data_IF_966962041806
#
_entry.id   IF_966962041806
#
_cell.length_a   1.000
_cell.length_b   1.000
_cell.length_c   1.000
_cell.angle_alpha   90.00
_cell.angle_beta   90.00
_cell.angle_gamma   90.00
#
_symmetry.space_group_name_H-M   'P 1'
#
loop_
_entity.id
_entity.type
_entity.pdbx_description
1 polymer ?
#
# COMPACT_ATOMS: atom_id res chain seq x y z
N UNK A 1 -6.24 11.30 -43.61
CA UNK A 1 -5.41 10.42 -43.31
C UNK A 1 -3.80 11.23 -42.11
N UNK A 2 -4.19 11.66 -40.79
CA UNK A 2 -2.97 12.21 -40.35
C UNK A 2 -2.38 10.63 -39.59
N UNK A 3 -0.95 10.40 -39.61
CA UNK A 3 -0.36 9.56 -39.55
C UNK A 3 0.58 10.36 -38.28
N UNK A 4 -0.09 9.88 -37.25
CA UNK A 4 0.62 9.94 -35.51
C UNK A 4 1.78 9.06 -35.67
N UNK A 5 3.21 10.37 -35.49
CA UNK A 5 4.27 9.37 -35.11
C UNK A 5 4.26 9.07 -34.06
N UNK A 6 4.87 8.22 -33.51
CA UNK A 6 4.80 7.95 -32.12
C UNK A 6 6.52 7.66 -31.64
N UNK A 7 6.78 8.61 -31.24
CA UNK A 7 8.55 9.00 -31.54
C UNK A 7 9.12 7.95 -29.93
N UNK A 8 9.32 6.74 -30.18
CA UNK A 8 10.24 5.81 -29.40
C UNK A 8 11.98 6.52 -28.86
N UNK A 9 11.23 7.53 -27.48
CA UNK A 9 12.43 7.77 -26.79
C UNK A 9 13.25 7.01 -25.58
N UNK A 10 14.50 6.62 -26.94
CA UNK A 10 15.57 5.70 -25.88
C UNK A 10 16.07 6.52 -25.28
N UNK A 11 16.16 6.15 -23.87
CA UNK A 11 16.87 6.57 -23.04
C UNK A 11 18.68 5.78 -22.92
N UNK A 12 19.15 6.62 -23.15
CA UNK A 12 20.45 5.78 -23.30
C UNK A 12 21.10 6.13 -22.01
N UNK A 13 21.22 4.91 -21.08
CA UNK A 13 21.51 5.52 -19.64
C UNK A 13 22.73 5.42 -19.89
N UNK A 14 23.42 6.92 -19.19
CA UNK A 14 25.01 7.10 -18.62
C UNK A 14 25.50 5.97 -17.81
N UNK A 15 26.09 4.98 -17.47
CA UNK A 15 26.34 4.40 -16.50
C UNK A 15 27.63 5.18 -15.66
N UNK A 16 26.96 5.88 -14.55
CA UNK A 16 27.78 6.52 -13.62
C UNK A 16 27.98 6.13 -12.64
N UNK A 17 29.31 5.43 -12.05
CA UNK A 17 29.59 4.72 -11.32
C UNK A 17 28.61 4.71 -9.31
N UNK A 18 27.62 3.31 -9.79
CA UNK A 18 26.64 3.74 -8.53
C UNK A 18 26.91 3.67 -7.17
N UNK A 19 26.59 4.78 -6.95
CA UNK A 19 26.24 5.50 -5.16
C UNK A 19 24.97 4.04 -4.60
N UNK A 20 24.93 3.30 -3.51
CA UNK A 20 24.37 2.45 -3.44
C UNK A 20 23.21 3.09 -2.66
N UNK A 21 22.19 3.51 -4.01
CA UNK A 21 20.86 4.02 -3.32
C UNK A 21 20.32 3.17 -2.95
N UNK A 22 19.23 2.95 -1.65
CA UNK A 22 19.02 2.18 -1.28
C UNK A 22 17.42 2.14 -2.09
N UNK A 23 17.23 0.98 -2.48
CA UNK A 23 15.90 0.33 -3.36
C UNK A 23 14.73 -0.44 -2.72
N UNK A 24 14.13 0.04 -1.49
CA UNK A 24 13.30 -0.57 -0.38
C UNK A 24 13.32 0.74 0.82
N UNK A 25 12.13 1.71 0.18
CA UNK A 25 11.71 2.93 0.57
C UNK A 25 9.91 2.70 0.53
N UNK A 26 9.40 3.78 1.44
CA UNK A 26 7.96 3.83 1.38
C UNK A 26 7.29 2.07 1.62
N UNK A 27 7.67 1.72 1.89
CA UNK A 27 6.78 -0.01 2.02
C UNK A 27 5.73 0.47 2.97
N UNK A 28 5.65 1.14 3.38
CA UNK A 28 4.13 1.64 4.37
C UNK A 28 2.65 1.33 3.44
N UNK A 29 3.38 1.89 2.16
CA UNK A 29 2.57 1.98 1.12
C UNK A 29 2.21 1.08 0.85
N UNK A 30 2.53 -0.19 0.57
CA UNK A 30 2.32 -1.85 -0.08
C UNK A 30 1.46 -2.27 1.20
N UNK A 31 0.97 -1.63 2.31
CA UNK A 31 -0.32 -2.43 3.39
C UNK A 31 -1.47 -2.02 2.55
N UNK A 32 -1.96 -1.22 1.42
CA UNK A 32 -3.38 -1.10 1.11
C UNK A 32 -4.12 -0.90 2.45
N UNK A 33 -5.33 0.17 1.66
CA UNK A 33 -6.37 0.45 2.75
C UNK A 33 -7.64 -0.01 2.65
N UNK A 34 -8.26 -0.09 3.32
CA UNK A 34 -9.97 -0.47 3.37
C UNK A 34 -9.80 -1.95 3.76
N UNK A 35 -10.75 -2.20 5.23
CA UNK A 35 -10.56 -3.61 5.75
C UNK A 35 -11.09 -4.81 4.44
N UNK A 36 -11.73 -4.51 3.48
CA UNK A 36 -12.42 -5.32 2.40
C UNK A 36 -11.36 -5.81 1.68
N UNK A 37 -10.29 -4.82 1.07
CA UNK A 37 -9.34 -5.42 0.31
C UNK A 37 -7.78 -5.84 1.31
N UNK A 38 -7.73 -5.47 2.11
CA UNK A 38 -7.01 -6.53 3.24
C UNK A 38 -7.27 -8.28 3.98
N UNK A 39 -8.63 -8.42 4.43
CA UNK A 39 -9.47 -9.52 4.35
C UNK A 39 -9.53 -10.46 2.93
N UNK A 40 -9.15 -9.71 2.06
CA UNK A 40 -9.00 -10.57 0.61
C UNK A 40 -7.55 -10.51 0.46
N UNK A 41 -6.61 -10.06 1.53
CA UNK A 41 -5.02 -10.45 0.94
C UNK A 41 -4.79 -9.61 -0.28
N UNK A 42 -5.50 -8.63 -0.30
CA UNK A 42 -5.48 -7.62 -1.85
C UNK A 42 -5.17 -8.16 -2.89
N UNK A 43 -6.44 -9.38 -3.19
CA UNK A 43 -7.30 -9.61 -4.01
C UNK A 43 -8.20 -8.17 -4.88
N UNK A 44 -7.99 -7.42 -4.99
CA UNK A 44 -9.02 -6.60 -5.42
C UNK A 44 -8.41 -5.30 -6.85
N UNK A 45 -7.32 -6.38 -7.10
CA UNK A 45 -6.87 -4.80 -7.93
C UNK A 45 -7.36 -4.70 -9.09
N UNK A 46 -8.79 -5.55 -9.54
CA UNK A 46 -9.50 -5.86 -10.67
C UNK A 46 -11.08 -5.84 -10.51
N UNK A 47 -11.22 -5.61 -8.90
CA UNK A 47 -12.60 -5.73 -8.60
C UNK A 47 -12.59 -4.00 -7.43
N UNK A 48 -11.17 -3.42 -6.88
CA UNK A 48 -12.01 -2.45 -6.28
C UNK A 48 -12.54 -0.99 -7.37
N UNK A 49 -13.67 -0.51 -6.13
CA UNK A 49 -14.71 0.15 -6.69
C UNK A 49 -15.03 1.25 -6.24
N UNK A 50 -14.48 1.74 -5.48
CA UNK A 50 -14.81 2.95 -4.10
C UNK A 50 -13.65 3.82 -4.16
N UNK A 51 -14.07 4.59 -3.05
CA UNK A 51 -13.03 5.55 -2.39
C UNK A 51 -11.60 5.11 -1.84
N UNK A 52 -11.56 3.81 -1.60
CA UNK A 52 -10.17 3.12 -1.55
C UNK A 52 -9.59 2.91 -2.38
N UNK A 53 -9.57 3.05 -3.82
CA UNK A 53 -9.10 2.76 -5.37
C UNK A 53 -8.02 3.32 -5.58
N UNK A 54 -7.76 4.59 -4.95
CA UNK A 54 -6.27 4.85 -5.01
C UNK A 54 -5.11 4.14 -4.60
N UNK A 55 -5.31 3.18 -3.63
CA UNK A 55 -4.59 2.37 -2.63
C UNK A 55 -4.25 1.17 -3.95
N UNK A 56 -5.03 0.29 -4.04
CA UNK A 56 -5.20 -0.48 -5.23
C UNK A 56 -5.18 -0.21 -6.23
N UNK A 57 -6.31 0.25 -7.19
CA UNK A 57 -6.12 0.49 -8.44
C UNK A 57 -6.86 1.60 -8.82
N UNK A 58 -6.33 2.86 -9.10
CA UNK A 58 -6.97 3.88 -8.93
C UNK A 58 -8.09 4.08 -10.10
N UNK A 59 -8.65 3.25 -11.12
CA UNK A 59 -8.72 3.27 -12.60
C UNK A 59 -10.50 2.86 -11.71
N UNK A 60 -10.54 1.96 -10.74
CA UNK A 60 -11.92 1.51 -10.14
C UNK A 60 -12.70 2.95 -9.70
N UNK A 61 -11.78 3.88 -9.29
CA UNK A 61 -12.62 4.98 -9.19
C UNK A 61 -14.11 5.27 -9.77
N UNK A 62 -13.40 5.43 -10.73
CA UNK A 62 -14.31 5.54 -12.15
C UNK A 62 -15.91 4.98 -11.89
N UNK A 63 -15.98 4.13 -11.18
CA UNK A 63 -16.87 3.42 -11.17
C UNK A 63 -18.17 3.45 -9.55
N UNK A 64 -17.26 5.26 -9.22
CA UNK A 64 -17.87 5.77 -8.12
C UNK A 64 -19.38 6.56 -9.28
N UNK A 65 -20.48 5.92 -8.53
CA UNK A 65 -22.01 7.01 -9.43
C UNK A 65 -22.58 7.56 -8.35
N UNK A 66 -21.85 7.89 -7.57
CA UNK A 66 -22.78 8.75 -5.70
C UNK A 66 -22.09 10.13 -6.31
N UNK A 67 -22.88 11.05 -5.02
CA UNK A 67 -22.75 12.35 -5.60
C UNK A 67 -21.76 12.77 -4.63
N UNK A 68 -21.02 11.59 -3.56
CA UNK A 68 -19.55 11.53 -2.87
C UNK A 68 -19.61 10.24 -2.31
N UNK A 69 -17.82 10.01 -1.83
CA UNK A 69 -17.81 9.29 -1.33
C UNK A 69 -16.63 9.53 0.16
N UNK A 70 -17.07 9.34 0.79
CA UNK A 70 -15.69 9.07 2.12
C UNK A 70 -15.95 8.22 2.58
N UNK A 71 -14.33 8.03 3.16
CA UNK A 71 -13.78 6.57 4.38
C UNK A 71 -13.08 7.00 5.18
N UNK A 72 -13.14 6.39 6.52
CA UNK A 72 -12.15 6.31 6.98
C UNK A 72 -11.40 4.96 7.65
N UNK A 73 -9.70 4.59 7.33
CA UNK A 73 -9.45 3.31 8.35
C UNK A 73 -8.41 3.68 9.80
N UNK A 74 -8.57 2.54 10.59
CA UNK A 74 -7.72 2.52 11.49
C UNK A 74 -7.15 1.01 11.21
N UNK A 75 -6.27 1.05 11.67
CA UNK A 75 -5.46 -0.43 12.01
C UNK A 75 -4.53 -0.86 13.30
N UNK A 76 -4.52 -1.43 14.15
CA UNK A 76 -3.49 -1.95 15.19
C UNK A 76 -2.55 -3.13 14.19
N UNK A 77 -1.69 -2.51 13.79
CA UNK A 77 -0.54 -3.48 13.03
C UNK A 77 0.28 -4.13 14.01
N UNK A 78 0.74 -5.23 13.91
CA UNK A 78 1.73 -6.05 14.69
C UNK A 78 1.19 -5.89 16.42
N UNK A 79 0.01 -6.07 16.56
CA UNK A 79 -0.26 -6.48 17.96
C UNK A 79 -0.24 -4.96 18.17
N UNK A 80 -0.47 -3.75 17.75
CA UNK A 80 -0.38 -2.38 18.40
C UNK A 80 1.18 -2.06 18.45
N UNK A 81 1.90 -2.50 17.53
CA UNK A 81 3.30 -2.00 17.68
C UNK A 81 3.24 -0.30 16.90
N UNK A 82 2.14 -0.70 15.54
CA UNK A 82 2.19 0.26 14.48
C UNK A 82 0.87 0.59 14.83
N UNK A 83 0.49 1.96 14.73
CA UNK A 83 -0.78 2.81 14.13
C UNK A 83 -0.86 2.73 12.67
N UNK A 84 -1.58 2.39 11.76
CA UNK A 84 -1.69 2.88 10.03
C UNK A 84 -3.35 3.24 10.08
N UNK A 85 -3.57 4.21 9.99
CA UNK A 85 -4.37 5.50 9.63
C UNK A 85 -5.13 5.46 8.16
N UNK A 86 -6.38 5.40 7.49
CA UNK A 86 -6.27 6.10 6.39
C UNK A 86 -7.72 6.77 6.16
N UNK A 87 -7.55 8.03 5.88
CA UNK A 87 -8.64 8.77 5.30
C UNK A 87 -8.92 9.02 3.99
N UNK A 88 -9.96 9.38 3.35
CA UNK A 88 -10.35 9.46 1.99
C UNK A 88 -11.78 10.28 1.28
N UNK A 89 -11.84 11.24 0.30
CA UNK A 89 -12.45 11.63 0.02
C UNK A 89 -12.65 11.57 -1.64
N UNK A 90 -13.53 11.12 -2.24
CA UNK A 90 -14.02 10.66 -3.69
C UNK A 90 -15.25 11.54 -4.57
N UNK A 91 -15.04 12.56 -6.07
CA UNK A 91 -16.58 12.80 -6.16
C UNK A 91 -16.39 12.66 -7.61
N UNK A 92 -17.19 12.18 -8.27
CA UNK A 92 -17.59 12.33 -9.28
C UNK A 92 -17.25 13.61 -10.35
N UNK A 93 -16.59 13.74 -11.04
CA UNK A 93 -16.92 15.05 -11.80
C UNK A 93 -18.23 15.52 -12.63
N UNK A 94 -18.72 16.18 -13.16
CA UNK A 94 -20.22 16.76 -14.19
C UNK A 94 -19.31 16.65 -14.98
N UNK A 95 -20.75 15.96 -16.19
CA UNK A 95 -19.94 16.04 -17.73
C UNK A 95 -19.18 14.66 -18.03
N UNK A 96 -19.59 13.88 -17.19
CA UNK A 96 -18.38 12.57 -17.91
C UNK A 96 -16.82 13.15 -17.84
N UNK A 97 -16.63 13.76 -16.94
CA UNK A 97 -15.44 14.05 -16.86
C UNK A 97 -14.24 13.75 -15.65
N UNK A 98 -14.92 12.05 -15.40
CA UNK A 98 -14.24 11.57 -14.62
C UNK A 98 -14.56 11.49 -12.86
N UNK A 99 -13.60 10.82 -12.36
CA UNK A 99 -13.47 10.99 -10.23
C UNK A 99 -12.48 11.34 -10.30
N UNK A 100 -12.44 12.41 -9.07
CA UNK A 100 -10.97 13.04 -8.74
C UNK A 100 -11.56 12.55 -7.16
N UNK A 101 -10.35 12.16 -6.55
CA UNK A 101 -10.31 11.32 -5.10
C UNK A 101 -8.42 12.34 -4.97
N UNK A 102 -9.23 12.40 -3.26
CA UNK A 102 -7.72 12.93 -2.53
C UNK A 102 -8.04 12.18 -1.09
N UNK A 103 -6.60 11.41 -0.85
CA UNK A 103 -6.17 10.27 0.29
C UNK A 103 -5.09 10.45 1.00
N UNK A 104 -5.15 9.97 1.96
CA UNK A 104 -4.19 10.36 3.26
C UNK A 104 -4.06 9.04 4.09
N UNK A 105 -2.73 9.04 4.12
CA UNK A 105 -2.54 7.40 5.02
C UNK A 105 -1.54 7.72 5.68
N UNK A 106 -1.35 7.13 7.25
CA UNK A 106 -0.40 7.23 8.30
C UNK A 106 0.12 6.00 8.68
N UNK A 107 1.74 6.28 9.09
CA UNK A 107 2.10 4.72 9.48
C UNK A 107 2.71 5.10 10.77
N UNK A 108 2.57 5.33 12.06
CA UNK A 108 2.86 5.44 13.45
C UNK A 108 3.52 4.55 13.93
N UNK A 109 4.91 5.05 14.71
CA UNK A 109 5.44 4.21 15.66
C UNK A 109 5.62 5.17 16.90
N UNK A 110 5.03 4.75 18.24
CA UNK A 110 5.21 5.47 19.36
C UNK A 110 5.89 5.02 20.29
N UNK A 111 6.83 5.86 20.87
CA UNK A 111 7.51 4.95 22.33
C UNK A 111 8.56 4.70 22.08
N UNK A 112 9.21 4.70 20.93
CA UNK A 112 10.83 3.96 20.41
C UNK A 112 11.81 4.91 22.01
N UNK A 113 12.22 3.43 21.94
CA UNK A 113 13.67 4.31 22.79
C UNK A 113 14.24 4.81 22.40
N UNK A 114 14.99 5.68 23.05
CA UNK A 114 16.21 6.70 22.53
C UNK A 114 17.46 6.69 23.45
N UNK A 115 18.44 5.88 23.14
CA UNK A 115 19.55 5.19 23.85
C UNK A 115 20.96 6.55 23.07
N UNK A 116 20.79 7.05 22.15
CA UNK A 116 22.10 8.24 21.72
C UNK A 116 22.98 8.84 22.49
N UNK A 117 21.89 9.12 23.80
CA UNK A 117 23.03 9.34 24.84
C UNK A 117 23.17 8.97 25.95
N UNK A 118 23.09 7.45 26.21
CA UNK A 118 22.91 6.97 27.59
C UNK A 118 24.23 7.00 27.44
N UNK A 119 25.45 6.74 26.53
CA UNK A 119 27.00 6.38 26.74
C UNK A 119 27.43 8.11 26.84
N UNK A 120 28.20 8.56 28.15
CA UNK A 120 28.32 10.08 27.79
C UNK A 120 29.82 10.03 27.49
N UNK A 121 30.88 11.12 27.39
CA UNK A 121 32.33 11.28 26.17
C UNK A 121 33.25 10.33 26.55
N UNK A 122 33.44 9.90 28.34
CA UNK A 122 34.19 8.73 28.72
C UNK A 122 34.03 7.53 28.77
N UNK A 123 32.58 7.30 28.11
CA UNK A 123 32.48 5.81 27.90
C UNK A 123 31.19 5.17 28.93
N UNK A 124 30.80 6.21 30.15
CA UNK A 124 30.15 5.53 30.96
C UNK A 124 28.93 5.76 30.67
N UNK A 125 27.81 4.78 31.05
CA UNK A 125 26.34 4.19 30.99
C UNK A 125 25.43 5.43 32.04
N UNK A 126 24.78 5.85 31.49
CA UNK A 126 23.58 6.45 32.33
C UNK A 126 21.98 6.19 31.67
N UNK A 127 21.75 5.35 32.12
CA UNK A 127 20.27 5.06 32.32
C UNK A 127 19.23 6.31 32.48
N UNK A 128 19.44 7.00 33.05
CA UNK A 128 18.64 8.13 33.31
C UNK A 128 18.25 9.17 31.82
N UNK A 129 19.53 8.95 30.87
CA UNK A 129 19.03 9.55 29.38
C UNK A 129 18.38 9.12 28.78
N UNK A 130 18.08 7.87 28.91
CA UNK A 130 17.29 6.76 28.24
C UNK A 130 15.62 7.78 27.78
N UNK A 131 15.26 7.96 26.28
CA UNK A 131 14.85 9.08 26.26
C UNK A 131 13.38 8.26 25.39
N UNK A 132 12.15 9.08 24.90
CA UNK A 132 11.41 8.08 23.42
C UNK A 132 10.93 9.13 23.03
N UNK A 133 10.76 8.90 21.80
CA UNK A 133 10.47 9.05 20.69
C UNK A 133 9.33 8.50 19.48
N UNK A 134 8.99 9.18 18.78
CA UNK A 134 7.99 8.89 18.02
C UNK A 134 8.46 8.58 16.37
N UNK A 135 7.76 7.63 15.37
CA UNK A 135 8.23 7.85 13.73
C UNK A 135 7.15 8.04 13.40
N UNK A 136 6.55 8.49 12.24
CA UNK A 136 5.27 8.66 11.36
C UNK A 136 5.96 8.83 10.13
N UNK A 137 5.56 8.26 9.24
CA UNK A 137 5.74 8.15 7.85
C UNK A 137 3.86 8.70 7.34
N UNK A 138 3.99 9.98 6.41
CA UNK A 138 2.49 10.72 5.51
C UNK A 138 2.72 10.06 4.21
N UNK A 139 1.44 9.82 3.32
CA UNK A 139 1.66 9.83 2.32
C UNK A 139 0.23 10.64 1.69
N UNK A 140 0.20 11.76 1.24
CA UNK A 140 -0.95 12.18 0.11
C UNK A 140 -1.49 11.75 -1.16
N UNK A 141 -2.40 10.96 -1.87
CA UNK A 141 -2.66 10.75 -3.37
C UNK A 141 -3.74 11.97 -3.37
N UNK A 142 -3.19 12.18 -4.52
CA UNK A 142 -4.12 12.68 -5.67
C UNK A 142 -4.30 12.06 -7.02
N UNK A 143 -5.84 11.31 -6.86
CA UNK A 143 -6.39 10.65 -8.02
C UNK A 143 -7.52 11.02 -8.78
N UNK A 144 -7.07 10.71 -9.88
CA UNK A 144 -7.79 10.78 -10.99
C UNK A 144 -8.09 9.76 -11.86
N UNK A 145 -9.81 9.35 -12.25
CA UNK A 145 -10.03 8.02 -13.43
C UNK A 145 -11.22 8.75 -14.38
N UNK A 146 -10.75 8.06 -15.26
CA UNK A 146 -11.61 8.38 -16.62
C UNK A 146 -11.68 7.28 -17.70
N UNK A 147 -12.77 7.26 -18.43
CA UNK A 147 -12.81 5.97 -19.45
C UNK A 147 -12.35 6.94 -20.74
N UNK A 148 -11.45 6.47 -21.42
CA UNK A 148 -10.72 6.82 -23.08
C UNK A 148 -11.63 5.96 -23.57
N UNK A 149 -12.85 6.73 -23.88
CA UNK A 149 -13.71 6.53 -25.27
C UNK A 149 -14.58 4.84 -25.45
N UNK A 150 -14.31 4.22 -24.46
CA UNK A 150 -15.42 2.74 -24.31
C UNK A 150 -15.21 2.67 -23.08
N UNK A 151 -16.84 1.92 -22.86
CA UNK A 151 -17.39 1.82 -21.31
C UNK A 151 -16.61 0.46 -20.53
N UNK A 152 -15.69 -0.04 -21.24
CA UNK A 152 -14.87 -1.60 -21.05
C UNK A 152 -13.68 -0.64 -20.22
N UNK A 153 -13.21 -0.12 -20.86
CA UNK A 153 -11.57 0.66 -20.57
C UNK A 153 -12.09 1.89 -19.15
N UNK A 154 -11.18 1.26 -18.03
CA UNK A 154 -10.82 2.50 -17.83
C UNK A 154 -9.35 2.69 -17.45
N UNK A 155 -8.88 4.18 -17.01
CA UNK A 155 -7.80 4.12 -16.60
C UNK A 155 -8.00 5.21 -15.69
N UNK A 156 -6.86 5.31 -14.35
CA UNK A 156 -6.74 6.05 -13.26
C UNK A 156 -5.10 6.47 -12.88
N UNK A 157 -5.06 7.46 -12.62
CA UNK A 157 -3.38 7.79 -12.36
C UNK A 157 -3.47 8.64 -10.81
N UNK A 158 -2.32 8.37 -9.62
CA UNK A 158 -2.33 9.37 -8.47
C UNK A 158 -1.04 9.80 -9.13
N UNK A 159 -0.89 10.98 -8.34
CA UNK A 159 0.52 11.82 -7.88
C UNK A 159 0.54 11.76 -6.33
N UNK A 160 1.29 10.75 -5.47
CA UNK A 160 2.11 11.29 -4.45
C UNK A 160 2.87 12.18 -4.27
N UNK A 161 2.67 12.40 -2.68
CA UNK A 161 3.56 13.72 -1.70
C UNK A 161 3.59 12.46 -0.33
N UNK A 162 4.93 12.37 -0.28
CA UNK A 162 5.66 11.52 0.56
C UNK A 162 5.67 12.14 2.11
N UNK A 163 5.98 12.12 3.05
CA UNK A 163 6.60 12.81 4.31
C UNK A 163 6.56 11.72 5.57
N UNK A 164 8.09 11.75 5.80
CA UNK A 164 8.53 10.77 6.45
C UNK A 164 9.52 11.24 7.65
N UNK A 165 8.75 11.06 8.94
CA UNK A 165 9.93 11.90 10.02
C UNK A 165 10.25 10.75 11.36
N UNK A 166 11.21 10.68 11.43
CA UNK A 166 12.11 10.24 12.93
C UNK A 166 12.57 10.98 13.68
N UNK A 167 11.46 11.21 14.70
CA UNK A 167 11.27 11.87 15.89
C UNK A 167 12.22 13.27 15.18
N UNK A 168 13.48 13.43 15.87
CA UNK A 168 13.91 14.55 16.22
C UNK A 168 15.59 14.43 15.03
N UNK A 169 15.63 13.04 14.64
CA UNK A 169 16.67 12.65 14.03
C UNK A 169 17.12 12.98 12.92
N UNK A 170 16.11 12.38 11.75
CA UNK A 170 15.34 12.59 10.51
C UNK A 170 13.85 13.05 9.84
N UNK A 171 14.22 13.96 9.02
CA UNK A 171 12.78 13.66 7.91
C UNK A 171 13.32 13.67 6.47
N UNK A 172 12.05 13.45 5.69
CA UNK A 172 12.39 13.12 4.32
C UNK A 172 11.02 13.24 3.61
N UNK A 173 10.76 14.00 2.81
CA UNK A 173 10.44 13.98 1.53
C UNK A 173 10.21 13.54 0.08
N UNK A 174 9.03 12.91 -0.58
CA UNK A 174 9.27 12.07 -1.45
C UNK A 174 7.99 12.82 -2.30
N UNK A 175 7.86 12.02 -3.42
CA UNK A 175 6.93 11.97 -4.62
C UNK A 175 7.29 11.01 -5.61
N UNK A 176 6.14 10.82 -6.22
CA UNK A 176 5.49 9.95 -7.19
C UNK A 176 4.59 9.79 -7.82
N UNK A 177 4.34 8.80 -8.84
CA UNK A 177 3.03 8.74 -9.63
C UNK A 177 2.92 7.14 -9.42
N UNK A 178 1.41 6.45 -9.87
CA UNK A 178 0.96 5.38 -9.96
C UNK A 178 -0.14 5.76 -11.15
N UNK A 179 -0.53 4.69 -11.74
CA UNK A 179 -1.02 4.05 -13.30
C UNK A 179 -1.72 3.01 -13.04
N UNK A 180 -3.00 3.09 -13.10
CA UNK A 180 -3.79 1.51 -12.78
C UNK A 180 -4.84 1.66 -14.25
N UNK A 181 -5.60 0.40 -15.02
CA UNK A 181 -6.00 0.04 -15.77
C UNK A 181 -6.81 -1.04 -15.30
N UNK A 182 -8.59 -0.93 -15.54
CA UNK A 182 -9.64 -1.79 -15.16
C UNK A 182 -10.06 -2.13 -17.18
N UNK A 183 -10.21 -3.16 -17.21
CA UNK A 183 -11.14 -3.61 -18.51
C UNK A 183 -11.80 -4.57 -18.17
N UNK A 184 -13.27 -4.26 -18.15
CA UNK A 184 -14.32 -5.32 -18.42
C UNK A 184 -14.75 -5.62 -19.12
N UNK A 185 -14.89 -7.15 -19.46
CA UNK A 185 -14.99 -8.08 -20.79
C UNK A 185 -16.72 -8.30 -20.60
N UNK A 186 -17.17 -8.51 -21.66
CA UNK A 186 -18.50 -9.21 -22.10
C UNK A 186 -18.96 -10.30 -20.92
N UNK A 187 -17.94 -11.49 -21.38
CA UNK A 187 -18.56 -12.13 -20.23
C UNK A 187 -18.40 -12.15 -18.79
N UNK A 188 -17.90 -10.97 -18.47
CA UNK A 188 -18.33 -10.29 -16.68
C UNK A 188 -16.87 -10.38 -16.17
N UNK A 189 -15.94 -11.18 -16.78
CA UNK A 189 -14.53 -11.03 -16.60
C UNK A 189 -13.49 -9.92 -16.41
N UNK A 190 -13.46 -9.43 -15.33
CA UNK A 190 -12.20 -8.19 -14.95
C UNK A 190 -11.40 -8.35 -15.16
N UNK A 191 -10.46 -7.41 -15.41
CA UNK A 191 -8.95 -7.34 -15.80
C UNK A 191 -8.69 -5.96 -15.08
N UNK A 192 -7.39 -6.05 -14.22
CA UNK A 192 -7.01 -4.89 -13.33
C UNK A 192 -5.21 -5.05 -14.07
N UNK A 193 -4.56 -3.48 -13.60
CA UNK A 193 -3.41 -3.81 -13.61
C UNK A 193 -2.60 -2.24 -12.91
N UNK A 194 -1.92 -2.28 -12.09
CA UNK A 194 -1.68 -1.09 -11.17
C UNK A 194 -0.12 -1.17 -11.62
N UNK A 195 0.71 0.12 -12.02
CA UNK A 195 1.76 0.20 -11.86
C UNK A 195 2.01 1.19 -10.70
N UNK A 196 2.66 0.85 -9.79
CA UNK A 196 2.99 1.61 -8.58
C UNK A 196 4.32 1.38 -8.74
N UNK A 197 4.26 3.17 -8.22
CA UNK A 197 5.71 4.22 -8.53
C UNK A 197 6.44 3.81 -9.74
N UNK A 198 5.10 3.88 -10.85
CA UNK A 198 5.45 4.21 -12.08
C UNK A 198 6.78 4.75 -12.78
N UNK A 199 6.95 6.08 -12.28
CA UNK A 199 8.23 7.13 -12.15
C UNK A 199 8.96 6.59 -11.57
N UNK A 200 9.42 5.83 -10.30
CA UNK A 200 10.02 5.61 -9.36
C UNK A 200 9.88 6.81 -8.30
N UNK A 201 9.82 6.22 -7.13
CA UNK A 201 9.27 7.44 -6.18
C UNK A 201 10.70 7.50 -5.13
N UNK A 202 10.92 9.12 -5.67
CA UNK A 202 12.27 9.33 -4.62
C UNK A 202 12.02 10.14 -3.59
N UNK A 203 12.61 9.93 -2.37
CA UNK A 203 12.48 10.44 -1.46
C UNK A 203 14.07 10.91 -0.94
N UNK A 204 13.76 12.15 -0.25
CA UNK A 204 14.77 12.98 -0.04
C UNK A 204 15.52 13.25 1.81
N UNK A 205 16.46 13.03 1.85
CA UNK A 205 16.08 13.16 3.36
C UNK A 205 16.76 14.23 3.97
N UNK A 206 16.77 14.68 5.42
CA UNK A 206 17.55 15.95 6.00
C UNK A 206 17.45 15.33 7.37
N UNK A 207 19.04 15.19 7.73
CA UNK A 207 19.58 14.74 8.94
C UNK A 207 20.11 15.57 9.90
N UNK A 208 19.64 15.34 11.07
CA UNK A 208 20.15 16.03 12.37
C UNK A 208 21.02 15.28 12.75
N UNK A 209 22.69 15.48 12.38
CA UNK A 209 23.90 15.46 12.66
C UNK A 209 23.69 15.19 14.44
N UNK A 210 23.66 16.81 14.88
CA UNK A 210 24.03 16.86 16.32
C UNK A 210 22.99 16.14 17.42
N UNK A 211 21.74 15.44 16.55
CA UNK A 211 21.07 14.58 17.77
C UNK A 211 21.31 13.17 17.46
N UNK A 212 21.76 13.13 16.22
CA UNK A 212 21.64 11.14 15.80
C UNK A 212 23.68 10.75 16.26
N UNK A 213 24.31 11.82 15.91
CA UNK A 213 25.93 11.40 16.55
C UNK A 213 26.32 11.79 17.61
N UNK A 214 27.13 10.69 18.27
CA UNK A 214 27.95 10.68 19.59
C UNK A 214 29.34 10.58 19.83
N UNK A 215 29.92 11.58 20.54
CA UNK A 215 31.45 10.98 20.32
C UNK A 215 31.56 10.39 21.52
N UNK A 216 32.55 9.47 22.03
CA UNK A 216 32.90 8.37 22.65
C UNK A 216 34.18 8.34 22.70
N UNK A 217 34.79 8.67 23.70
CA UNK A 217 36.41 8.50 24.14
C UNK A 217 37.18 9.17 22.05
N UNK A 218 36.86 10.49 21.86
CA UNK A 218 37.15 10.92 20.70
C UNK A 218 36.74 10.25 19.32
N UNK A 219 36.29 9.19 19.33
CA UNK A 219 35.50 8.89 18.14
C UNK A 219 34.02 8.56 18.20
N UNK A 220 33.74 9.40 16.70
CA UNK A 220 31.96 9.32 16.27
C UNK A 220 31.42 8.25 15.89
N UNK A 221 30.35 8.13 16.94
CA UNK A 221 29.59 6.95 16.71
C UNK A 221 28.12 7.42 16.04
N UNK A 222 27.67 6.69 14.86
CA UNK A 222 26.32 7.30 14.31
C UNK A 222 26.95 8.15 13.22
N UNK A 223 28.10 8.49 12.63
CA UNK A 223 27.83 9.44 11.93
C UNK A 223 26.45 9.65 10.50
N UNK A 224 26.42 10.77 10.12
CA UNK A 224 24.70 10.97 9.10
C UNK A 224 25.30 9.86 8.06
N UNK A 225 24.29 9.36 7.30
CA UNK A 225 24.78 9.09 6.00
C UNK A 225 24.96 9.56 5.22
N UNK A 226 25.56 9.34 4.22
CA UNK A 226 26.37 10.18 2.64
C UNK A 226 25.45 10.32 2.12
N UNK A 227 24.61 9.49 1.97
CA UNK A 227 23.26 9.48 0.72
C UNK A 227 21.72 9.80 1.63
N UNK A 228 21.66 11.03 0.54
CA UNK A 228 20.15 11.32 1.74
C UNK A 228 19.36 11.21 0.61
N UNK A 229 19.12 9.97 -0.55
CA UNK A 229 18.25 9.79 -1.25
C UNK A 229 18.13 8.58 -1.60
N UNK A 230 16.78 8.23 -0.94
CA UNK A 230 15.77 6.89 -1.53
C UNK A 230 15.56 6.71 -2.72
N UNK A 231 14.99 5.22 -2.96
CA UNK A 231 14.74 5.43 -3.90
C UNK A 231 12.94 3.93 -3.96
N UNK A 232 11.79 4.25 -4.38
CA UNK A 232 11.44 3.14 -4.60
C UNK A 232 10.93 2.84 -5.97
N UNK A 233 11.64 0.89 -6.26
CA UNK A 233 11.03 0.74 -7.41
C UNK A 233 10.16 0.55 -7.75
N UNK A 234 9.68 0.29 -9.03
CA UNK A 234 8.30 0.28 -9.63
C UNK A 234 8.16 -1.29 -9.57
N UNK A 235 6.47 -1.42 -9.06
CA UNK A 235 5.87 -2.45 -8.51
C UNK A 235 4.58 -3.14 -9.62
N UNK A 236 4.59 -3.83 -10.43
CA UNK A 236 3.71 -4.31 -11.01
C UNK A 236 2.44 -5.18 -10.65
N UNK A 237 1.14 -4.72 -10.38
CA UNK A 237 -0.05 -5.65 -9.81
C UNK A 237 -0.84 -6.32 -10.68
N UNK A 238 -1.15 -6.90 -11.01
CA UNK A 238 -2.31 -7.96 -12.17
C UNK A 238 -3.68 -8.71 -11.22
N UNK A 239 -4.53 -8.73 -11.93
CA UNK A 239 -5.78 -9.04 -11.20
C UNK A 239 -6.85 -9.53 -11.93
N UNK A 240 -7.24 -10.84 -11.77
CA UNK A 240 -8.63 -11.06 -12.85
C UNK A 240 -9.82 -11.56 -11.52
N UNK A 241 -10.99 -10.88 -11.86
CA UNK A 241 -11.71 -11.53 -10.99
C UNK A 241 -13.32 -11.68 -11.88
N UNK A 242 -14.07 -12.49 -11.50
CA UNK A 242 -15.29 -12.54 -11.68
C UNK A 242 -16.29 -12.64 -10.89
N UNK A 243 -17.98 -11.89 -11.36
CA UNK A 243 -18.63 -12.19 -9.86
C UNK A 243 -20.02 -13.08 -10.60
N UNK A 244 -20.16 -13.99 -10.04
CA UNK A 244 -20.92 -15.41 -9.91
C UNK A 244 -22.17 -15.27 -9.19
N UNK A 245 -23.40 -15.33 -9.29
CA UNK A 245 -24.47 -15.06 -8.74
C UNK A 245 -24.98 -16.42 -8.57
N UNK A 246 -24.79 -17.20 -7.11
CA UNK A 246 -25.31 -18.22 -7.15
C UNK A 246 -26.56 -18.24 -6.48
N UNK A 247 -27.39 -17.10 -6.30
CA UNK A 247 -28.87 -17.20 -6.49
C UNK A 247 -29.36 -15.80 -6.05
N UNK A 248 -30.71 -15.56 -6.18
CA UNK A 248 -30.95 -14.00 -5.48
C UNK A 248 -30.45 -13.14 -4.70
N UNK A 249 -29.96 -13.84 -3.45
CA UNK A 249 -29.44 -13.27 -2.48
C UNK A 249 -28.02 -13.53 -2.15
N UNK A 250 -27.33 -14.03 -3.13
CA UNK A 250 -25.91 -14.94 -2.96
C UNK A 250 -25.03 -14.68 -4.06
N UNK A 251 -23.86 -13.81 -3.83
CA UNK A 251 -23.00 -13.50 -5.15
C UNK A 251 -21.75 -13.82 -4.49
N UNK A 252 -20.71 -14.69 -5.53
CA UNK A 252 -19.34 -14.72 -4.86
C UNK A 252 -18.94 -13.97 -6.10
N UNK A 253 -17.60 -13.46 -5.52
CA UNK A 253 -16.71 -12.65 -5.97
C UNK A 253 -14.98 -13.36 -5.96
N UNK A 254 -14.44 -14.21 -6.25
CA UNK A 254 -13.44 -14.51 -6.21
C UNK A 254 -12.06 -13.65 -7.19
N UNK A 255 -10.95 -13.10 -6.71
CA UNK A 255 -10.33 -12.75 -7.82
C UNK A 255 -9.10 -13.39 -7.15
N UNK A 256 -8.01 -13.62 -8.32
CA UNK A 256 -6.60 -13.69 -8.33
C UNK A 256 -5.87 -13.30 -9.03
N UNK A 257 -4.37 -13.17 -8.97
CA UNK A 257 -3.44 -12.34 -9.13
C UNK A 257 -1.75 -12.49 -8.88
N UNK A 258 -1.08 -11.56 -9.57
CA UNK A 258 0.38 -11.66 -9.10
C UNK A 258 0.90 -9.79 -8.95
N UNK A 259 1.84 -9.91 -7.90
CA UNK A 259 2.25 -9.27 -7.63
C UNK A 259 4.13 -9.26 -8.23
N UNK A 260 4.46 -8.40 -8.83
CA UNK A 260 5.75 -8.27 -9.82
C UNK A 260 6.66 -7.18 -9.38
N UNK A 261 7.51 -7.49 -8.40
CA UNK A 261 8.52 -6.77 -7.75
C UNK A 261 9.74 -6.74 -8.93
N UNK A 262 10.37 -5.35 -9.11
CA UNK A 262 11.35 -5.66 -10.42
C UNK A 262 12.72 -5.47 -9.49
N UNK A 263 12.51 -6.39 -8.53
CA UNK A 263 13.78 -6.82 -8.01
C UNK A 263 13.98 -8.06 -7.28
N UNK A 264 14.99 -8.18 -6.73
CA UNK A 264 15.20 -9.95 -6.14
C UNK A 264 14.25 -9.54 -4.24
N UNK A 265 13.54 -10.63 -4.09
CA UNK A 265 12.83 -10.95 -2.49
C UNK A 265 12.74 -11.86 -2.23
N UNK A 266 12.41 -12.13 -0.84
CA UNK A 266 11.86 -13.44 -0.28
C UNK A 266 11.26 -14.41 -1.30
N UNK A 267 10.31 -13.67 -2.34
CA UNK A 267 9.27 -14.45 -3.11
C UNK A 267 9.62 -16.10 -3.36
N UNK A 268 8.86 -16.83 -3.05
CA UNK A 268 8.48 -18.21 -3.70
C UNK A 268 9.08 -18.01 -5.18
N UNK A 269 8.91 -17.20 -6.24
CA UNK A 269 9.45 -17.47 -7.38
C UNK A 269 10.30 -15.87 -7.30
N UNK A 270 11.51 -15.78 -7.38
CA UNK A 270 12.29 -14.80 -7.29
C UNK A 270 14.02 -14.67 -8.26
N UNK A 271 14.09 -14.02 -9.24
CA UNK A 271 15.34 -13.79 -9.81
C UNK A 271 16.21 -12.89 -9.42
N UNK A 272 17.41 -12.65 -10.01
CA UNK A 272 18.00 -11.56 -9.84
C UNK A 272 17.77 -10.38 -10.01
N UNK A 273 16.47 -9.94 -10.95
CA UNK A 273 15.97 -9.01 -11.12
C UNK A 273 14.58 -8.71 -11.42
N UNK A 274 13.86 -9.56 -10.82
CA UNK A 274 12.49 -9.82 -10.58
C UNK A 274 12.17 -10.80 -9.96
N UNK A 275 10.72 -10.77 -9.00
CA UNK A 275 10.17 -11.25 -7.66
C UNK A 275 8.87 -11.39 -8.18
N UNK A 276 7.92 -12.81 -8.17
CA UNK A 276 6.48 -12.45 -8.40
C UNK A 276 6.32 -13.11 -7.39
N UNK A 277 4.93 -13.11 -6.71
CA UNK A 277 4.20 -13.16 -5.48
C UNK A 277 2.85 -13.53 -5.71
N UNK A 278 2.22 -14.38 -5.88
CA UNK A 278 0.59 -15.12 -6.24
C UNK A 278 0.07 -14.52 -4.92
N UNK A 279 -1.43 -13.88 -5.18
CA UNK A 279 -2.50 -13.77 -4.43
C UNK A 279 -3.81 -14.07 -4.58
N UNK A 280 -4.76 -14.11 -3.93
CA UNK A 280 -6.24 -14.75 -4.04
C UNK A 280 -6.80 -14.84 -2.97
N UNK A 281 -8.27 -13.93 -3.45
CA UNK A 281 -9.24 -14.13 -2.12
C UNK A 281 -11.02 -14.19 -2.55
N UNK A 282 -11.59 -14.07 -1.78
CA UNK A 282 -12.83 -14.16 -2.60
C UNK A 282 -13.87 -13.51 -1.37
N UNK A 283 -14.94 -13.19 -1.77
CA UNK A 283 -15.76 -12.48 -1.29
C UNK A 283 -17.25 -12.82 -1.51
N UNK A 284 -17.99 -13.01 -0.72
CA UNK A 284 -19.50 -13.54 -0.11
C UNK A 284 -20.03 -12.48 0.24
N UNK A 285 -21.32 -12.28 -0.94
CA UNK A 285 -22.02 -11.00 -0.75
C UNK A 285 -23.42 -11.83 -0.29
N UNK A 286 -23.92 -11.12 0.72
CA UNK A 286 -25.63 -11.93 1.05
C UNK A 286 -26.29 -10.39 0.86
N UNK A 287 -27.50 -10.54 0.06
CA UNK A 287 -28.26 -8.77 0.06
C UNK A 287 -27.64 -7.84 -0.38
N UNK A 288 -26.48 -7.70 -1.16
CA UNK A 288 -25.64 -6.92 -0.46
C UNK A 288 -25.47 -5.58 0.53
N UNK A 289 -25.67 -6.55 1.78
CA UNK A 289 -25.90 -5.68 3.15
C UNK A 289 -24.77 -6.62 3.83
N UNK A 290 -24.36 -7.82 4.02
CA UNK A 290 -23.62 -8.50 4.49
C UNK A 290 -22.47 -9.02 3.68
N UNK A 291 -21.47 -9.32 3.97
CA UNK A 291 -19.74 -9.57 3.54
C UNK A 291 -19.03 -10.40 4.34
N UNK A 292 -19.02 -11.45 3.61
CA UNK A 292 -17.85 -12.28 4.20
C UNK A 292 -16.30 -12.52 3.08
N UNK A 293 -15.14 -12.49 3.61
CA UNK A 293 -14.30 -12.43 3.15
C UNK A 293 -12.89 -13.12 3.47
N UNK A 294 -12.47 -14.32 2.78
CA UNK A 294 -10.86 -14.77 2.47
C UNK A 294 -10.03 -14.15 1.58
N UNK A 295 -8.83 -14.34 2.16
CA UNK A 295 -7.76 -14.07 1.21
C UNK A 295 -6.29 -15.01 1.92
N UNK A 296 -5.43 -14.86 0.55
CA UNK A 296 -4.11 -15.00 1.20
C UNK A 296 -2.99 -14.57 0.08
N UNK A 297 -2.21 -14.01 0.53
CA UNK A 297 -1.12 -13.47 0.17
C UNK A 297 0.31 -13.87 0.57
N UNK A 298 1.32 -13.04 -0.04
CA UNK A 298 2.77 -12.61 0.29
C UNK A 298 3.59 -14.09 1.15
N UNK A 299 3.18 -15.32 -0.04
CA UNK A 299 3.98 -16.70 -0.36
C UNK A 299 5.82 -16.13 -0.07
N UNK A 300 6.65 -16.47 0.37
CA UNK A 300 7.97 -16.33 1.10
C UNK A 300 8.96 -17.25 1.21
N UNK A 301 9.73 -17.49 0.66
CA UNK A 301 11.01 -18.60 1.40
C UNK A 301 11.32 -17.46 2.59
N UNK A 302 11.31 -18.75 3.72
CA UNK A 302 11.96 -17.98 5.00
C UNK A 302 13.03 -19.26 5.28
N UNK A 303 13.59 -19.39 6.38
CA UNK A 303 14.20 -19.93 7.24
C UNK A 303 13.71 -20.10 8.38
N UNK A 304 13.30 -21.26 8.63
CA UNK A 304 12.68 -21.45 10.18
C UNK A 304 13.78 -21.53 11.01
N UNK A 305 13.79 -20.39 12.34
CA UNK A 305 15.02 -20.40 13.20
C UNK A 305 15.08 -21.77 14.06
N UNK A 306 14.62 -22.29 14.15
CA UNK A 306 14.38 -23.54 14.71
C UNK A 306 15.31 -24.32 14.41
N UNK A 307 14.47 -24.55 13.54
CA UNK A 307 15.10 -26.34 12.20
C UNK A 307 16.24 -25.51 11.18
N UNK A 308 16.47 -24.41 10.89
CA UNK A 308 17.59 -24.03 9.97
C UNK A 308 16.95 -24.58 8.34
N UNK A 309 15.86 -25.08 8.62
CA UNK A 309 15.39 -25.36 7.15
C UNK A 309 14.34 -24.17 6.37
N UNK A 310 15.05 -24.11 4.93
CA UNK A 310 14.19 -23.74 4.29
C UNK A 310 12.26 -23.73 4.64
N UNK A 311 11.48 -22.81 4.42
CA UNK A 311 9.82 -23.11 4.70
C UNK A 311 9.00 -21.87 4.00
N UNK A 312 8.18 -22.35 3.38
CA UNK A 312 6.92 -21.48 2.25
C UNK A 312 6.55 -20.95 3.25
N UNK A 313 6.23 -19.68 3.93
CA UNK A 313 5.35 -18.67 4.69
C UNK A 313 4.30 -18.16 3.87
N UNK A 314 3.05 -18.22 3.92
CA UNK A 314 2.13 -17.50 3.27
C UNK A 314 1.35 -16.62 4.20
N UNK A 315 0.35 -15.29 3.69
CA UNK A 315 0.01 -14.26 4.90
C UNK A 315 -1.57 -14.71 4.67
N UNK A 316 -2.25 -15.51 5.88
CA UNK A 316 -3.76 -15.12 5.53
C UNK A 316 -4.21 -14.44 6.07
N UNK A 317 -5.77 -13.85 5.52
CA UNK A 317 -6.47 -12.89 6.05
C UNK A 317 -7.95 -13.52 5.94
N UNK A 318 -8.85 -12.89 6.85
CA UNK A 318 -10.40 -12.75 6.75
C UNK A 318 -11.09 -11.78 7.35
N UNK A 319 -12.05 -11.49 6.93
CA UNK A 319 -12.90 -10.33 7.58
C UNK A 319 -14.62 -10.26 7.30
N UNK A 320 -15.38 -9.17 7.45
CA UNK A 320 -16.45 -9.58 7.89
C UNK A 320 -16.84 -8.00 7.23
N UNK A 321 -17.88 -7.78 6.58
CA UNK A 321 -18.86 -6.41 6.33
C UNK A 321 -20.20 -6.59 6.11
N UNK A 322 -20.62 -4.84 6.74
CA UNK A 322 -22.36 -4.63 6.86
C UNK A 322 -22.16 -3.56 6.36
N UNK A 323 -23.50 -3.43 4.79
CA UNK A 323 -23.69 -2.34 4.62
C UNK A 323 -25.35 -1.83 4.77
N UNK A 324 -25.72 -0.76 5.33
CA UNK A 324 -26.79 -0.33 5.54
C UNK A 324 -27.11 1.44 5.96
N UNK A 325 -28.05 1.88 4.58
CA UNK A 325 -28.21 2.46 4.12
C UNK A 325 -27.34 3.76 3.95
N UNK A 326 -26.03 3.17 3.09
CA UNK A 326 -24.83 3.85 2.42
C UNK A 326 -23.90 4.06 3.66
N UNK A 327 -23.87 3.63 4.69
CA UNK A 327 -22.84 3.16 5.36
C UNK A 327 -22.48 1.71 5.23
N UNK A 328 -20.97 1.57 5.45
CA UNK A 328 -19.95 0.69 5.21
C UNK A 328 -19.30 0.26 6.46
N UNK A 329 -19.38 -0.63 7.08
CA UNK A 329 -18.98 -1.05 8.28
C UNK A 329 -18.13 -2.79 7.96
N UNK A 330 -16.55 -2.32 7.65
CA UNK A 330 -15.39 -3.39 7.44
C UNK A 330 -14.73 -3.61 8.68
N UNK A 331 -14.74 -5.05 8.87
CA UNK A 331 -13.43 -5.66 9.85
C UNK A 331 -12.51 -6.73 9.01
N UNK A 332 -11.91 -6.54 9.24
CA UNK A 332 -10.29 -7.36 9.10
C UNK A 332 -9.17 -7.44 9.92
N UNK A 333 -8.96 -9.28 9.89
CA UNK A 333 -7.81 -9.77 10.52
C UNK A 333 -7.07 -10.32 9.44
N UNK A 334 -5.35 -10.02 9.61
CA UNK A 334 -4.49 -10.44 8.64
C UNK A 334 -3.29 -11.27 10.09
N UNK A 335 -2.53 -12.52 9.42
CA UNK A 335 -1.74 -12.92 10.37
C UNK A 335 -0.35 -12.47 9.66
N UNK A 336 0.06 -11.03 10.14
CA UNK A 336 1.37 -10.70 9.61
C UNK A 336 2.74 -10.89 10.74
N UNK A 337 2.96 -12.71 10.74
CA UNK A 337 3.59 -13.12 11.72
C UNK A 337 4.92 -13.34 10.67
N UNK A 338 6.32 -13.07 10.71
CA UNK A 338 7.27 -13.81 9.94
C UNK A 338 7.89 -14.95 10.87
N UNK A 339 8.47 -15.73 10.08
CA UNK A 339 9.00 -16.99 10.78
C UNK A 339 8.70 -18.00 12.08
N UNK A 340 7.59 -17.92 11.89
CA UNK A 340 6.71 -18.64 12.77
C UNK A 340 5.93 -18.00 14.13
N UNK A 341 6.07 -16.69 14.50
CA UNK A 341 5.48 -16.14 14.89
C UNK A 341 4.17 -15.61 14.59
N UNK A 342 3.09 -15.73 15.12
CA UNK A 342 1.60 -15.19 15.05
C UNK A 342 1.54 -13.81 15.19
N UNK A 343 1.89 -12.96 14.77
CA UNK A 343 1.29 -11.82 15.13
C UNK A 343 0.09 -11.27 14.17
N UNK A 344 -0.72 -10.79 15.00
CA UNK A 344 -2.14 -10.55 14.27
C UNK A 344 -2.34 -9.18 14.38
N UNK A 345 -2.91 -8.76 12.66
CA UNK A 345 -3.38 -7.22 12.48
C UNK A 345 -4.80 -6.89 12.88
N UNK A 346 -5.34 -6.38 13.10
CA UNK A 346 -7.10 -5.58 12.90
C UNK A 346 -6.77 -4.70 12.56
N UNK A 347 -7.76 -4.22 11.20
CA UNK A 347 -8.39 -3.13 10.67
C UNK A 347 -9.87 -3.03 10.49
N UNK A 348 -10.10 -1.65 11.09
CA UNK A 348 -11.69 -0.94 11.41
C UNK A 348 -12.30 -0.84 9.74
N UNK A 349 -12.52 0.08 9.17
CA UNK A 349 -12.71 0.73 8.26
C UNK A 349 -14.23 1.16 8.29
N UNK A 350 -14.65 2.44 7.46
CA UNK A 350 -15.67 2.62 7.35
C UNK A 350 -15.78 3.50 6.29
N UNK A 351 -16.75 3.23 5.33
CA UNK A 351 -17.11 3.98 4.15
C UNK A 351 -18.64 4.65 3.92
N UNK A 352 -18.87 5.95 4.15
CA UNK A 352 -19.97 6.62 3.56
C UNK A 352 -20.54 6.76 2.16
N UNK A 353 -22.01 6.64 1.44
CA UNK A 353 -22.12 6.53 0.25
C UNK A 353 -23.51 7.39 0.59
N UNK A 354 -23.14 8.94 -0.15
CA UNK A 354 -23.77 10.12 -0.21
C UNK A 354 -25.22 9.77 -0.84
N UNK A 355 -25.18 9.29 -1.84
CA UNK A 355 -26.50 9.24 -2.64
C UNK A 355 -27.12 8.24 -1.71
N UNK A 356 -27.08 7.77 -1.38
CA UNK A 356 -27.97 6.23 -0.32
C UNK A 356 -28.43 7.11 0.79
N UNK A 357 -28.21 7.83 1.13
CA UNK A 357 -28.95 9.05 2.21
C UNK A 357 -30.14 9.81 1.66
N UNK A 358 -29.92 10.25 0.71
CA UNK A 358 -31.04 10.89 0.73
C UNK A 358 -32.83 10.46 -0.21
N UNK A 359 -32.62 9.37 -0.30
CA UNK A 359 -33.68 8.27 -0.19
C UNK A 359 -35.10 7.74 1.24
#
# INVERSE_FOLDING_TARGET
>A
MKKIFFGLFIFSGIFSDAQIIRKYSNEFLNIGAGARGLAMGGAVISNQNDVYSPMWNPAGLIDIDRDWQGAAMHAEYFESIAKYDYIAFAKPLDNNGGVFAISVVRLGVDNILNTTQMIDSEGNIDYDKISSFSQSDYAALLSYAFRPGSHRLSVGVNAKLVYRNVGKFASGYGFGFDLGVLYNADNGVNYGAMLRDATTTVNFWTVNQDELSAVVNGEEFNPAPKDKMEITMPKLNLGISKNFEINRDLELQPEAGLNIDFTKTAAVISTDFASITPYAGAELKFQDMIFVRVGVNRFQNITDIESLKRKVSFQPSAGIGIKYQGLTLDYAITNSGIGGSNFYSNFFSLKLDMGDFRN
#
